data_IF_081283485792
#
_entry.id   IF_081283485792
#
_cell.length_a   1.000
_cell.length_b   1.000
_cell.length_c   1.000
_cell.angle_alpha   90.00
_cell.angle_beta   90.00
_cell.angle_gamma   90.00
#
_symmetry.space_group_name_H-M   'P 1'
#
loop_
_entity.id
_entity.type
_entity.pdbx_description
1 polymer ?
#
# COMPACT_ATOMS: atom_id res chain seq x y z
N UNK A 1 13.73 23.11 2.29
CA UNK A 1 12.98 22.43 3.57
C UNK A 1 13.30 20.97 3.45
N UNK A 2 14.32 20.65 2.78
CA UNK A 2 15.30 19.08 3.08
C UNK A 2 15.84 18.77 4.16
N UNK A 3 16.40 19.96 4.64
CA UNK A 3 17.57 19.61 5.74
C UNK A 3 17.03 19.98 6.81
N UNK A 4 16.09 19.71 7.76
CA UNK A 4 15.98 20.00 8.94
C UNK A 4 16.37 18.79 9.63
N UNK A 5 17.21 18.66 10.53
CA UNK A 5 17.39 17.34 11.29
C UNK A 5 16.86 16.95 12.53
N UNK A 6 15.39 17.74 12.72
CA UNK A 6 14.29 17.21 12.97
C UNK A 6 13.28 16.53 12.42
N UNK A 7 13.72 16.47 11.14
CA UNK A 7 12.29 16.28 10.51
C UNK A 7 12.17 14.38 10.89
N UNK A 8 13.81 13.79 10.70
CA UNK A 8 13.70 12.24 11.06
C UNK A 8 12.99 11.88 12.32
N UNK A 9 13.13 12.68 13.53
CA UNK A 9 13.24 12.36 14.69
C UNK A 9 11.42 12.35 15.38
N UNK A 10 10.53 13.36 13.87
CA UNK A 10 9.71 13.62 14.35
C UNK A 10 8.96 12.30 13.47
N UNK A 11 9.01 12.16 12.54
CA UNK A 11 8.75 10.64 11.88
C UNK A 11 9.17 9.48 12.83
N UNK A 12 10.26 9.24 13.58
CA UNK A 12 10.38 8.23 14.36
C UNK A 12 10.06 8.07 15.25
N UNK A 13 9.74 9.45 15.97
CA UNK A 13 8.62 9.18 17.45
C UNK A 13 7.41 9.44 17.14
N UNK A 14 7.07 9.34 15.85
CA UNK A 14 5.26 9.38 15.70
C UNK A 14 4.80 7.84 15.94
N UNK A 15 5.71 6.81 16.32
CA UNK A 15 4.91 5.58 16.37
C UNK A 15 5.34 5.24 16.84
N UNK A 16 5.16 4.25 17.91
CA UNK A 16 5.92 2.95 18.95
C UNK A 16 6.72 2.49 18.20
N UNK A 17 8.21 1.48 18.85
CA UNK A 17 8.83 0.65 18.36
C UNK A 17 7.72 -0.45 17.93
N UNK A 18 7.12 -0.68 18.38
CA UNK A 18 6.53 -2.38 18.19
C UNK A 18 5.68 -2.55 16.81
N UNK A 19 5.09 -0.64 16.01
CA UNK A 19 4.68 -0.13 15.09
C UNK A 19 5.77 -0.40 13.88
N UNK A 20 7.10 0.07 14.20
CA UNK A 20 8.15 -0.08 13.34
C UNK A 20 8.87 -1.59 12.94
N UNK A 21 8.80 -2.44 14.22
CA UNK A 21 9.31 -3.58 13.69
C UNK A 21 7.98 -4.34 12.71
N UNK A 22 6.79 -3.87 13.15
CA UNK A 22 5.52 -4.68 12.59
C UNK A 22 5.85 -3.76 11.22
N UNK A 23 5.94 -3.04 11.15
CA UNK A 23 5.88 -2.11 9.68
C UNK A 23 7.51 -3.02 8.94
N UNK A 24 8.58 -2.92 9.17
CA UNK A 24 9.54 -3.95 8.69
C UNK A 24 9.10 -5.21 8.38
N UNK A 25 9.02 -5.71 8.93
CA UNK A 25 8.49 -6.97 9.04
C UNK A 25 7.34 -7.47 7.64
N UNK A 26 6.61 -6.84 7.43
CA UNK A 26 5.38 -6.79 6.55
C UNK A 26 6.14 -6.07 5.42
N UNK A 27 6.43 -5.36 5.38
CA UNK A 27 7.82 -4.79 4.41
C UNK A 27 8.23 -5.92 3.75
N UNK A 28 9.48 -6.38 4.17
CA UNK A 28 10.43 -7.66 3.97
C UNK A 28 9.50 -8.81 3.98
N UNK A 29 8.60 -9.29 4.34
CA UNK A 29 7.27 -9.97 3.96
C UNK A 29 7.10 -9.95 2.69
N UNK A 30 6.63 -8.87 2.32
CA UNK A 30 6.13 -8.83 0.75
C UNK A 30 6.99 -8.27 0.00
N UNK A 31 8.28 -8.02 0.16
CA UNK A 31 9.56 -8.07 -1.10
C UNK A 31 9.92 -9.56 -0.93
N UNK A 32 9.83 -9.89 -0.49
CA UNK A 32 10.19 -11.98 -0.32
C UNK A 32 9.10 -12.20 -1.21
N UNK A 33 7.83 -11.75 -0.72
CA UNK A 33 6.51 -12.78 -1.72
C UNK A 33 5.98 -12.54 -3.32
N UNK A 34 6.68 -11.06 -3.07
CA UNK A 34 6.98 -10.45 -4.98
C UNK A 34 7.39 -11.41 -5.84
N UNK A 35 6.56 -11.58 -6.94
CA UNK A 35 7.05 -12.38 -7.87
C UNK A 35 7.21 -11.47 -8.94
N UNK A 36 7.61 -10.11 -8.80
CA UNK A 36 8.00 -9.44 -9.90
C UNK A 36 9.39 -9.83 -10.66
N UNK A 37 9.81 -9.97 -11.62
CA UNK A 37 11.51 -10.27 -12.10
C UNK A 37 11.83 -9.48 -11.86
N UNK A 38 11.74 -8.27 -12.01
CA UNK A 38 12.75 -7.13 -11.39
C UNK A 38 13.00 -7.28 -10.38
N UNK A 39 14.04 -6.77 -9.20
CA UNK A 39 14.92 -6.45 -7.82
C UNK A 39 13.99 -5.42 -7.49
N UNK A 40 14.42 -4.27 -8.39
CA UNK A 40 13.62 -3.01 -8.28
C UNK A 40 11.95 -2.45 -7.93
N UNK A 41 11.51 -3.32 -8.84
CA UNK A 41 10.03 -3.35 -9.14
C UNK A 41 9.69 -3.91 -7.67
N UNK A 42 10.65 -5.09 -7.07
CA UNK A 42 9.83 -5.59 -6.12
C UNK A 42 10.20 -4.73 -4.77
N UNK A 43 10.86 -3.67 -4.45
CA UNK A 43 11.64 -2.68 -3.53
C UNK A 43 10.63 -1.89 -3.37
N UNK A 44 9.85 -1.62 -5.33
CA UNK A 44 8.88 -0.61 -5.10
C UNK A 44 7.67 -1.23 -4.75
N UNK A 45 7.19 -2.60 -5.01
CA UNK A 45 6.01 -2.60 -4.63
C UNK A 45 5.74 -2.92 -3.04
N UNK A 46 7.12 -3.02 -2.49
CA UNK A 46 7.60 -3.97 -0.44
C UNK A 46 6.98 -2.08 -0.63
N UNK A 47 8.16 -1.01 -1.15
CA UNK A 47 7.90 0.33 -0.19
C UNK A 47 6.39 0.86 -0.16
N UNK A 48 5.89 1.05 -1.47
CA UNK A 48 4.97 1.32 -1.27
C UNK A 48 3.63 0.82 -0.66
N UNK A 49 3.93 -1.00 -0.39
CA UNK A 49 3.07 -1.59 0.87
C UNK A 49 3.25 -1.18 2.18
N UNK A 50 4.52 -0.40 2.60
CA UNK A 50 4.70 -0.45 3.89
C UNK A 50 4.10 0.96 3.45
N UNK A 51 4.70 2.05 2.94
CA UNK A 51 4.52 3.04 2.88
C UNK A 51 2.83 3.58 3.62
N UNK A 52 1.97 3.21 2.71
CA UNK A 52 0.17 2.79 2.73
C UNK A 52 0.18 2.23 4.13
N UNK A 53 0.50 1.39 4.80
CA UNK A 53 0.76 1.00 6.44
C UNK A 53 1.02 1.61 7.35
N UNK A 54 1.82 2.69 7.16
CA UNK A 54 2.56 3.71 8.27
C UNK A 54 1.35 4.47 8.05
N UNK A 55 0.57 5.33 6.57
CA UNK A 55 -0.16 6.46 6.50
C UNK A 55 -1.40 5.50 7.27
N UNK A 56 -1.91 4.46 6.73
CA UNK A 56 -3.14 3.71 7.15
C UNK A 56 -3.78 2.81 8.62
N UNK A 57 -2.19 2.41 9.05
CA UNK A 57 -2.17 1.57 10.11
C UNK A 57 -3.34 2.13 11.48
N UNK A 58 -2.97 3.79 11.59
CA UNK A 58 -3.74 3.84 13.00
C UNK A 58 -5.89 4.04 12.55
N UNK A 59 -5.69 4.51 11.49
CA UNK A 59 -7.13 4.36 11.14
C UNK A 59 -7.78 3.14 11.11
N UNK A 60 -6.99 1.87 10.41
CA UNK A 60 -7.50 1.02 10.36
C UNK A 60 -7.37 0.13 11.73
N UNK A 61 -6.15 0.10 12.98
CA UNK A 61 -6.46 -0.26 14.19
C UNK A 61 -7.47 0.23 14.62
N UNK A 62 -8.04 1.45 14.96
CA UNK A 62 -9.55 2.39 15.21
C UNK A 62 -10.81 1.70 15.26
N UNK A 63 -10.71 1.36 12.99
CA UNK A 63 -11.57 0.36 12.37
C UNK A 63 -12.24 -0.97 13.06
N UNK A 64 -10.69 -1.74 13.73
CA UNK A 64 -10.81 -3.14 13.34
C UNK A 64 -10.68 -3.41 15.12
N UNK A 65 -10.59 -2.63 15.89
CA UNK A 65 -10.57 -2.80 17.66
C UNK A 65 -9.36 -3.69 18.17
N UNK A 66 -8.18 -3.32 17.32
CA UNK A 66 -7.33 -4.57 17.01
C UNK A 66 -5.83 -2.80 17.39
N UNK A 67 -4.64 -3.97 17.90
CA UNK A 67 -3.59 -3.05 18.11
C UNK A 67 -3.17 -2.82 16.98
N UNK A 68 -2.29 -1.44 17.22
CA UNK A 68 -1.87 -0.72 15.34
C UNK A 68 -0.83 -1.45 15.06
N UNK A 69 0.00 -2.23 15.72
CA UNK A 69 1.44 -3.41 15.30
C UNK A 69 0.16 -3.92 14.54
N UNK A 70 -0.81 -4.95 14.78
CA UNK A 70 -0.87 -5.89 14.31
C UNK A 70 -1.98 -5.42 12.59
N UNK A 71 -2.36 -3.98 12.95
CA UNK A 71 -3.42 -3.51 12.09
C UNK A 71 -1.94 -3.15 11.07
N UNK A 72 -1.25 -2.66 11.09
CA UNK A 72 0.11 -2.10 10.23
C UNK A 72 1.02 -3.54 9.80
N UNK A 73 0.91 -4.83 10.19
CA UNK A 73 1.98 -5.97 9.63
C UNK A 73 0.68 -6.59 9.00
N UNK A 74 -0.20 -6.38 9.47
CA UNK A 74 -1.62 -6.94 8.14
C UNK A 74 -1.80 -5.86 6.68
N UNK A 75 -2.14 -4.74 7.32
CA UNK A 75 -2.07 -3.86 5.74
C UNK A 75 -0.72 -4.13 5.39
N UNK A 76 0.34 -3.97 5.81
CA UNK A 76 1.94 -3.69 4.69
C UNK A 76 1.67 -5.44 4.08
N UNK A 77 1.60 -6.40 4.79
CA UNK A 77 1.37 -7.99 4.04
C UNK A 77 0.57 -8.05 3.00
N UNK A 78 -0.83 -7.57 3.68
CA UNK A 78 -2.03 -7.92 2.37
C UNK A 78 -2.21 -6.42 1.44
N UNK A 79 -0.99 -5.42 1.67
CA UNK A 79 -0.93 -4.09 0.53
C UNK A 79 -0.42 -4.72 -0.51
N UNK A 80 0.12 -5.64 -0.99
CA UNK A 80 0.61 -6.45 -2.02
C UNK A 80 -0.33 -6.86 -2.71
N UNK A 81 -1.64 -7.31 -2.06
CA UNK A 81 -2.54 -7.91 -2.84
C UNK A 81 -3.62 -7.10 -3.37
N UNK A 82 -3.30 -5.91 -2.56
CA UNK A 82 -4.75 -5.03 -2.85
C UNK A 82 -4.36 -3.92 -4.11
N UNK A 83 -2.56 -3.99 -4.12
CA UNK A 83 -1.63 -3.30 -5.66
C UNK A 83 -1.71 -4.30 -6.84
N UNK A 84 -1.45 -5.55 -6.52
CA UNK A 84 -1.83 -6.24 -7.76
C UNK A 84 -3.13 -6.46 -8.17
N UNK A 85 -4.07 -6.69 -7.16
CA UNK A 85 -5.77 -6.39 -7.75
C UNK A 85 -5.39 -5.12 -8.47
N UNK A 86 -5.35 -3.91 -8.56
CA UNK A 86 -5.32 -2.61 -8.50
C UNK A 86 -4.48 -3.02 -9.87
N UNK A 87 -3.17 -3.40 -10.02
CA UNK A 87 -2.70 -2.95 -11.43
C UNK A 87 -2.77 -4.08 -12.41
N UNK A 88 -3.72 -5.13 -11.89
CA UNK A 88 -4.33 -6.53 -12.55
C UNK A 88 -5.16 -5.33 -13.35
N UNK A 89 -6.32 -4.58 -12.73
CA UNK A 89 -7.28 -3.90 -12.93
C UNK A 89 -7.53 -2.99 -13.74
N UNK A 90 -5.86 -2.13 -13.61
CA UNK A 90 -5.33 -1.34 -14.62
C UNK A 90 -4.72 -1.78 -15.85
N UNK A 91 -4.14 -2.53 -15.85
CA UNK A 91 -3.51 -3.30 -17.29
C UNK A 91 -5.09 -4.10 -17.67
N UNK A 92 -5.70 -3.93 -17.44
CA UNK A 92 -6.99 -4.23 -18.03
C UNK A 92 -7.90 -3.18 -18.92
N UNK A 93 -6.95 -2.19 -19.22
CA UNK A 93 -7.60 -1.59 -19.91
C UNK A 93 -8.44 -1.28 -20.61
N UNK A 94 -8.99 -2.61 -21.73
CA UNK A 94 -10.23 -3.22 -21.68
C UNK A 94 -11.56 -3.04 -20.97
N UNK A 95 -11.30 -3.63 -19.83
CA UNK A 95 -12.22 -3.99 -18.83
C UNK A 95 -12.77 -2.22 -18.46
N UNK A 96 -11.46 -1.55 -18.14
CA UNK A 96 -11.51 -0.18 -17.71
C UNK A 96 -12.50 0.90 -18.90
N UNK A 97 -12.24 0.41 -20.15
CA UNK A 97 -13.18 0.84 -21.21
C UNK A 97 -14.26 0.13 -21.07
N UNK A 98 -14.36 -0.99 -21.24
CA UNK A 98 -15.73 -1.27 -20.68
C UNK A 98 -16.91 -0.27 -20.16
N UNK A 99 -16.29 -0.07 -18.79
CA UNK A 99 -16.38 0.34 -17.58
C UNK A 99 -17.29 1.86 -18.14
N UNK A 100 -15.71 2.69 -18.57
CA UNK A 100 -16.31 4.06 -18.75
C UNK A 100 -17.28 3.99 -19.93
N UNK A 101 -16.94 3.05 -21.32
CA UNK A 101 -18.36 3.25 -22.05
C UNK A 101 -19.84 3.02 -21.38
N UNK A 102 -19.77 1.98 -20.33
CA UNK A 102 -21.02 1.96 -19.85
C UNK A 102 -21.81 3.30 -18.91
N UNK A 103 -20.05 3.19 -18.38
CA UNK A 103 -20.89 4.36 -17.01
C UNK A 103 -21.37 6.12 -17.19
N UNK A 104 -20.22 6.23 -18.41
CA UNK A 104 -20.38 7.77 -19.35
C UNK A 104 -21.01 8.05 -20.34
N UNK A 105 -21.75 6.91 -20.67
CA UNK A 105 -22.68 6.67 -21.80
C UNK A 105 -21.89 6.77 -23.19
N UNK A 106 -22.19 5.61 -23.74
CA UNK A 106 -22.06 5.24 -25.01
C UNK A 106 -23.38 5.60 -25.75
N UNK A 107 -23.60 7.02 -25.32
CA UNK A 107 -24.35 7.69 -26.76
C UNK A 107 -23.57 8.08 -28.12
N UNK A 108 -24.06 6.50 -28.72
CA UNK A 108 -23.99 7.01 -30.16
C UNK A 108 -24.52 6.01 -30.48
N UNK A 109 -26.21 6.61 -31.08
CA UNK A 109 -27.02 5.88 -31.86
C UNK A 109 -26.48 6.67 -33.15
N UNK A 110 -26.44 5.82 -34.59
CA UNK A 110 -27.50 5.41 -34.90
C UNK A 110 -28.10 6.74 -36.03
#
# INVERSE_FOLDING_TARGET
>A
MADDPNLWRSIAGARSPEVWIALIAGTLYVYRKSQHPSRLSRVIEAGISGMMAYSFGPDAAAWAGISEALAVILLSSCGYLLLDVATSIVADRAVLRDILVKRLGGGKNG
#
